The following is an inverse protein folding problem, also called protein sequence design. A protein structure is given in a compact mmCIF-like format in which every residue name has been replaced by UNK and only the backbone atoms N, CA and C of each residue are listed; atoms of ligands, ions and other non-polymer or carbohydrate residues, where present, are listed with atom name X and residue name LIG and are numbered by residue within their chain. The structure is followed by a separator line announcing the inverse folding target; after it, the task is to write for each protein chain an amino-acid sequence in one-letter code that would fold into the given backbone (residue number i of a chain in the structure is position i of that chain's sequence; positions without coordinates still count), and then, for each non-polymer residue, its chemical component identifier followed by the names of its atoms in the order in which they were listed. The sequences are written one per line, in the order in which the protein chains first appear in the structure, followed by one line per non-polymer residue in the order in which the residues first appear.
data_IF_346229769780
#
_entry.id   IF_346229769780
#
_cell.length_a   1.000
_cell.length_b   1.000
_cell.length_c   1.000
_cell.angle_alpha   90.00
_cell.angle_beta   90.00
_cell.angle_gamma   90.00
#
_symmetry.space_group_name_H-M   'P 1'
#
loop_
_entity.id
_entity.type
_entity.pdbx_description
1 polymer ?
#
# COMPACT_ATOMS: atom_id res chain seq x y z
N UNK A 1 1.68 6.92 -6.18
CA UNK A 1 1.64 7.07 -4.23
C UNK A 1 3.23 6.58 -4.01
N UNK A 2 3.18 7.31 -2.73
CA UNK A 2 4.64 7.44 -2.16
C UNK A 2 3.59 6.46 -0.64
N UNK A 3 4.65 6.08 0.39
CA UNK A 3 4.50 5.35 1.36
C UNK A 3 3.61 5.85 2.26
N UNK A 4 3.40 7.54 2.16
CA UNK A 4 2.76 8.53 3.15
C UNK A 4 1.44 8.39 2.75
N UNK A 5 1.44 8.45 1.03
CA UNK A 5 -0.22 8.46 0.57
C UNK A 5 -0.68 7.22 0.64
N UNK A 6 -0.12 6.34 0.65
CA UNK A 6 -0.74 5.12 0.92
C UNK A 6 -1.23 5.00 2.33
N UNK A 7 -0.47 5.22 3.40
CA UNK A 7 -0.72 5.40 4.98
C UNK A 7 -1.86 6.23 5.29
N UNK A 8 -2.06 7.22 4.59
CA UNK A 8 -3.21 8.28 4.60
C UNK A 8 -4.20 7.54 4.30
N UNK A 9 -3.78 7.00 3.28
CA UNK A 9 -5.33 6.13 2.15
C UNK A 9 -5.98 5.10 3.14
N UNK A 10 -5.36 4.64 3.56
CA UNK A 10 -5.54 3.24 4.19
C UNK A 10 -5.58 3.84 6.00
N UNK A 11 -5.67 5.13 6.52
CA UNK A 11 -5.98 5.50 7.46
C UNK A 11 -4.62 4.52 8.36
N UNK A 12 -3.61 4.24 8.30
CA UNK A 12 -2.45 3.70 8.94
C UNK A 12 -1.36 4.23 9.25
N UNK A 13 -0.78 4.06 10.39
CA UNK A 13 0.70 4.38 10.71
C UNK A 13 1.56 4.32 9.26
N UNK A 14 2.33 5.38 8.71
CA UNK A 14 3.34 5.07 8.06
C UNK A 14 4.61 4.15 8.75
N UNK A 15 4.81 3.66 10.02
CA UNK A 15 4.99 2.93 10.40
C UNK A 15 5.02 1.29 9.97
N UNK A 16 3.32 1.32 10.60
CA UNK A 16 2.87 -0.08 10.25
C UNK A 16 2.86 -0.51 8.52
N UNK A 17 2.98 0.48 7.86
CA UNK A 17 3.00 0.20 6.51
C UNK A 17 4.33 0.00 5.95
N UNK A 18 5.23 0.79 6.46
CA UNK A 18 6.72 0.09 6.21
C UNK A 18 6.88 -1.61 6.89
N UNK A 19 6.61 -1.68 8.18
CA UNK A 19 6.14 -3.34 8.56
C UNK A 19 5.85 -4.00 8.12
N UNK A 20 4.26 -3.67 7.41
CA UNK A 20 3.11 -4.58 7.49
C UNK A 20 3.15 -5.03 5.87
N UNK A 21 3.46 -3.95 4.66
CA UNK A 21 3.35 -4.08 3.49
C UNK A 21 3.40 -5.42 2.91
N UNK A 22 4.51 -6.24 3.21
CA UNK A 22 5.10 -7.77 2.73
C UNK A 22 4.03 -8.22 3.24
N UNK A 23 3.63 -8.59 4.96
CA UNK A 23 2.57 -9.57 5.13
C UNK A 23 1.08 -8.88 5.13
N UNK A 24 0.77 -7.81 4.60
CA UNK A 24 -0.49 -7.60 3.83
C UNK A 24 -0.28 -7.42 2.46
N UNK A 25 0.33 -7.81 1.90
CA UNK A 25 0.48 -7.71 0.28
C UNK A 25 0.10 -6.84 -0.18
N UNK A 26 0.47 -5.42 0.27
CA UNK A 26 0.15 -4.00 -0.36
C UNK A 26 1.52 -4.27 -1.88
N UNK A 27 0.47 -3.65 -2.97
CA UNK A 27 1.09 -3.51 -3.86
C UNK A 27 1.86 -2.62 -4.10
N UNK A 28 2.79 -2.71 -3.31
CA UNK A 28 4.04 -1.94 -3.41
C UNK A 28 5.43 -2.00 -4.39
N UNK A 29 5.34 -1.32 -5.74
CA UNK A 29 6.64 -1.36 -6.29
C UNK A 29 7.76 -0.57 -5.74
N UNK A 30 9.00 -1.54 -6.24
CA UNK A 30 10.43 -0.87 -5.92
C UNK A 30 10.32 0.02 -7.25
N UNK A 31 10.65 1.34 -7.31
CA UNK A 31 11.04 2.23 -8.42
C UNK A 31 12.26 3.15 -7.87
N UNK A 32 13.45 3.12 -8.37
CA UNK A 32 15.00 3.09 -7.76
C UNK A 32 15.02 2.97 -6.36
N UNK A 33 15.74 3.61 -5.31
CA UNK A 33 15.60 3.62 -4.16
C UNK A 33 13.78 3.72 -3.22
N UNK A 34 13.15 4.04 -4.39
CA UNK A 34 11.59 4.61 -3.00
C UNK A 34 10.91 3.34 -3.77
N UNK A 35 9.59 2.86 -2.86
CA UNK A 35 8.37 2.03 -3.03
C UNK A 35 7.50 3.26 -3.50
N UNK A 36 7.17 2.47 -4.26
CA UNK A 36 5.82 3.47 -4.93
C UNK A 36 4.73 2.49 -4.90
N UNK A 37 3.41 2.45 -5.09
CA UNK A 37 2.11 2.21 -5.33
C UNK A 37 1.62 2.70 -6.43
N UNK A 38 0.91 2.14 -7.44
CA UNK A 38 -0.16 3.01 -8.59
C UNK A 38 -1.34 2.71 -7.81
N UNK A 39 -2.35 3.62 -7.85
CA UNK A 39 -3.85 4.20 -6.64
C UNK A 39 -4.79 2.81 -7.62
N UNK A 40 -4.39 2.39 -8.98
CA UNK A 40 -4.88 1.33 -9.50
C UNK A 40 -4.84 -0.05 -8.65
N UNK A 41 -3.58 -0.16 -8.19
CA UNK A 41 -2.95 -1.69 -7.68
C UNK A 41 -3.57 -1.60 -6.43
N UNK A 42 -3.74 -0.36 -5.78
CA UNK A 42 -3.94 -0.19 -4.37
C UNK A 42 -5.72 -0.58 -4.53
N UNK A 43 -6.09 0.08 -5.01
CA UNK A 43 -8.04 -0.31 -5.25
C UNK A 43 -7.83 -1.34 -5.40
N UNK A 44 -7.94 -2.57 -6.68
CA UNK A 44 -7.74 -3.69 -6.76
C UNK A 44 -7.29 -4.33 -5.42
N UNK A 45 -6.51 -4.38 -4.94
CA UNK A 45 -5.97 -4.82 -3.80
C UNK A 45 -7.01 -5.05 -2.42
N UNK A 46 -7.46 -3.44 -2.78
CA UNK A 46 -9.18 -3.60 -1.47
C UNK A 46 -10.02 -4.23 -1.95
N UNK A 47 -10.14 -3.99 -3.46
CA UNK A 47 -11.34 -4.76 -3.40
C UNK A 47 -10.92 -6.12 -3.60
N UNK A 48 -10.19 -7.04 -3.65
CA UNK A 48 -10.02 -8.26 -3.25
C UNK A 48 -10.27 -8.33 -2.03
N UNK A 49 -9.86 -7.48 -0.57
CA UNK A 49 -10.37 -8.02 0.50
C UNK A 49 -11.18 -7.19 0.63
N UNK A 50 -12.10 -6.70 0.10
CA UNK A 50 -14.04 -6.21 0.44
C UNK A 50 -14.71 -6.88 0.17
N UNK A 51 -14.29 -8.04 -0.74
CA UNK A 51 -15.14 -8.91 -1.89
C UNK A 51 -15.94 -10.28 -0.60
N UNK A 52 -15.75 -9.83 0.30
CA UNK A 52 -16.53 -11.13 1.25
C UNK A 52 -18.16 -10.84 1.43
#
# INVERSE_FOLDING_TARGET
MTVDDVAAYLNKPKKWVYGNWKAEQIPFRKVGQSLRCRPADLDRWLDAQGAE
#
